data_IF_353348397008
#
_entry.id   IF_353348397008
#
_cell.length_a   1.000
_cell.length_b   1.000
_cell.length_c   1.000
_cell.angle_alpha   90.00
_cell.angle_beta   90.00
_cell.angle_gamma   90.00
#
_symmetry.space_group_name_H-M   'P 1'
#
loop_
_entity.id
_entity.type
_entity.pdbx_description
1 polymer ?
#
# COMPACT_ATOMS: atom_id res chain seq x y z
N UNK A 1 12.73 83.17 21.16
CA UNK A 1 12.63 82.21 19.86
C UNK A 1 13.90 81.17 20.07
N UNK A 2 13.43 80.00 20.43
CA UNK A 2 13.73 78.55 20.61
C UNK A 2 13.67 78.24 19.52
N UNK A 3 15.23 77.75 18.83
CA UNK A 3 15.71 77.47 17.65
C UNK A 3 14.77 75.80 16.75
N UNK A 4 14.91 75.90 15.37
CA UNK A 4 14.91 74.80 14.93
C UNK A 4 15.42 73.95 14.81
N UNK A 5 15.93 73.75 15.33
CA UNK A 5 16.86 72.42 15.32
C UNK A 5 16.52 71.52 16.42
N UNK A 6 16.07 72.32 17.36
CA UNK A 6 15.62 70.97 18.41
C UNK A 6 14.62 70.41 18.00
N UNK A 7 13.62 70.94 17.06
CA UNK A 7 12.71 69.57 16.94
C UNK A 7 12.98 68.91 15.67
N UNK A 8 13.93 69.51 14.61
CA UNK A 8 14.53 68.90 13.50
C UNK A 8 15.55 67.07 14.55
N UNK A 9 16.00 67.04 15.21
CA UNK A 9 16.81 66.20 15.87
C UNK A 9 15.73 65.83 16.99
N UNK A 10 14.82 65.63 17.16
CA UNK A 10 13.73 65.38 18.05
C UNK A 10 12.80 64.08 17.06
N UNK A 11 12.55 64.70 15.70
CA UNK A 11 12.26 64.18 14.80
C UNK A 11 12.86 63.18 14.02
N UNK A 12 13.89 63.46 14.39
CA UNK A 12 15.18 62.53 13.61
C UNK A 12 15.46 61.14 14.68
N UNK A 13 15.21 61.37 16.30
CA UNK A 13 15.52 60.11 17.02
C UNK A 13 13.88 59.75 16.78
N UNK A 14 12.56 60.14 17.09
CA UNK A 14 11.74 59.81 16.93
C UNK A 14 11.41 58.60 15.39
N UNK A 15 12.50 59.33 14.34
CA UNK A 15 12.08 58.65 13.03
C UNK A 15 12.94 57.57 13.22
N UNK A 16 14.02 57.65 14.03
CA UNK A 16 15.09 56.42 14.23
C UNK A 16 14.46 55.25 15.15
N UNK A 17 13.82 55.61 16.08
CA UNK A 17 13.52 54.62 17.20
C UNK A 17 12.18 54.36 16.35
N UNK A 18 11.39 54.71 15.73
CA UNK A 18 10.12 54.21 14.86
C UNK A 18 11.03 53.56 14.07
N UNK A 19 11.57 53.75 12.96
CA UNK A 19 12.20 53.18 11.92
C UNK A 19 13.30 51.83 12.49
N UNK A 20 13.70 51.88 13.87
CA UNK A 20 15.07 50.74 13.96
C UNK A 20 13.84 49.68 14.50
N UNK A 21 13.22 50.46 15.26
CA UNK A 21 12.39 49.14 15.82
C UNK A 21 11.02 48.52 14.99
N UNK A 22 10.56 49.65 13.98
CA UNK A 22 9.63 48.89 12.84
C UNK A 22 10.69 47.70 11.66
N UNK A 23 12.30 47.92 11.68
CA UNK A 23 12.51 47.23 10.84
C UNK A 23 13.07 45.96 11.57
N UNK A 24 13.31 46.30 12.84
CA UNK A 24 13.21 44.96 14.19
C UNK A 24 12.01 43.70 13.96
N UNK A 25 11.05 44.54 13.83
CA UNK A 25 9.60 43.65 13.81
C UNK A 25 9.88 43.09 12.58
N UNK A 26 10.19 43.77 11.15
CA UNK A 26 10.26 43.57 9.71
C UNK A 26 11.23 42.17 9.65
N UNK A 27 12.51 42.23 9.90
CA UNK A 27 13.62 41.19 10.43
C UNK A 27 13.00 39.91 10.36
N UNK A 28 12.44 40.06 12.07
CA UNK A 28 11.58 39.08 13.22
C UNK A 28 10.56 38.39 12.15
N UNK A 29 9.65 39.08 11.46
CA UNK A 29 8.59 38.66 10.61
C UNK A 29 9.06 38.03 9.66
N UNK A 30 10.12 38.32 8.77
CA UNK A 30 11.04 37.82 7.95
C UNK A 30 12.09 36.22 8.34
N UNK A 31 12.16 36.56 9.72
CA UNK A 31 12.78 35.67 10.01
C UNK A 31 11.86 34.28 10.67
N UNK A 32 10.59 34.61 10.59
CA UNK A 32 9.49 34.01 11.52
C UNK A 32 8.89 33.21 10.25
N UNK A 33 8.76 33.97 8.84
CA UNK A 33 8.35 33.43 7.76
C UNK A 33 9.52 32.39 6.99
N UNK A 34 11.04 32.65 7.10
CA UNK A 34 11.86 31.71 6.58
C UNK A 34 12.07 30.47 7.36
N UNK A 35 12.26 30.71 8.52
CA UNK A 35 11.90 29.75 9.63
C UNK A 35 10.48 28.71 9.29
N UNK A 36 9.10 29.04 9.02
CA UNK A 36 8.15 28.27 8.52
C UNK A 36 8.46 27.53 7.46
N UNK A 37 8.88 28.43 6.44
CA UNK A 37 9.22 27.87 5.20
C UNK A 37 10.14 26.63 5.45
N UNK A 38 11.40 26.79 6.37
CA UNK A 38 12.23 25.51 6.70
C UNK A 38 11.74 24.58 7.15
N UNK A 39 10.72 24.34 8.39
CA UNK A 39 10.22 23.75 9.17
C UNK A 39 9.23 23.13 8.63
N UNK A 40 8.60 23.70 7.42
CA UNK A 40 7.47 22.87 6.04
C UNK A 40 8.05 21.71 5.37
N UNK A 41 9.48 22.70 5.11
CA UNK A 41 10.50 21.43 3.68
C UNK A 41 10.90 20.48 5.09
N UNK A 42 11.33 20.04 6.43
CA UNK A 42 11.16 19.23 6.59
C UNK A 42 10.31 18.30 7.27
N UNK A 43 9.18 19.01 7.46
CA UNK A 43 8.20 17.93 7.54
C UNK A 43 7.73 17.49 6.15
N UNK A 44 7.99 17.98 5.41
CA UNK A 44 7.31 17.46 3.63
C UNK A 44 8.22 16.17 3.69
N UNK A 45 9.59 16.76 3.76
CA UNK A 45 10.43 15.54 3.94
C UNK A 45 10.77 14.02 4.61
N UNK A 46 10.12 14.33 5.82
CA UNK A 46 10.10 12.93 6.45
C UNK A 46 8.55 12.61 6.72
N UNK A 47 7.57 13.20 5.66
CA UNK A 47 6.34 12.71 4.74
C UNK A 47 6.49 11.60 3.83
N UNK A 48 7.34 12.30 3.23
CA UNK A 48 8.14 11.19 1.78
C UNK A 48 8.88 10.20 2.54
N UNK A 49 9.69 10.32 3.65
CA UNK A 49 10.35 9.11 3.80
C UNK A 49 9.39 8.22 4.59
N UNK A 50 8.50 8.84 5.55
CA UNK A 50 7.06 7.52 6.47
C UNK A 50 7.07 6.74 5.09
N UNK A 51 6.48 7.40 3.90
CA UNK A 51 5.58 6.27 2.49
C UNK A 51 6.52 5.76 2.70
N UNK A 52 7.90 5.58 1.83
CA UNK A 52 9.01 4.96 1.39
C UNK A 52 8.54 3.50 2.76
N UNK A 53 8.89 4.46 3.58
CA UNK A 53 9.08 3.10 4.57
C UNK A 53 8.11 2.14 5.05
N UNK A 54 7.16 3.22 4.68
CA UNK A 54 5.15 2.36 4.61
C UNK A 54 5.50 1.72 3.42
N UNK A 55 5.30 1.91 2.38
CA UNK A 55 5.62 1.20 1.56
C UNK A 55 5.98 -0.07 1.54
N UNK A 56 7.42 0.11 1.98
CA UNK A 56 8.31 -1.09 1.60
C UNK A 56 7.61 -2.03 2.70
N UNK A 57 7.34 -2.02 4.18
CA UNK A 57 6.50 -2.97 4.99
C UNK A 57 5.41 -3.31 4.25
N UNK A 58 4.73 -2.76 3.53
CA UNK A 58 3.29 -3.51 2.98
C UNK A 58 4.03 -4.04 1.91
N UNK A 59 4.67 -4.11 1.32
CA UNK A 59 5.32 -4.64 0.25
C UNK A 59 5.68 -6.05 0.76
N UNK A 60 6.78 -5.93 1.75
CA UNK A 60 6.69 -7.40 2.30
C UNK A 60 5.85 -7.45 2.72
N UNK A 61 4.91 -7.37 3.48
CA UNK A 61 3.79 -7.87 4.03
C UNK A 61 2.55 -8.58 2.92
N UNK A 62 2.30 -8.28 1.95
CA UNK A 62 2.03 -8.98 0.67
C UNK A 62 2.47 -9.94 0.39
N UNK A 63 4.51 -9.92 0.07
CA UNK A 63 5.10 -11.60 -0.03
C UNK A 63 4.80 -12.18 0.89
N UNK A 64 4.99 -11.93 2.36
CA UNK A 64 4.56 -12.78 3.72
C UNK A 64 3.45 -13.59 3.93
N UNK A 65 2.05 -13.05 2.86
CA UNK A 65 0.93 -12.81 3.22
C UNK A 65 1.11 -14.31 1.94
N UNK A 66 1.49 -13.96 0.84
CA UNK A 66 1.29 -14.74 -0.47
C UNK A 66 2.15 -15.77 -0.35
N UNK A 67 3.81 -15.99 0.44
CA UNK A 67 4.29 -17.42 0.89
C UNK A 67 3.55 -18.10 1.92
N UNK A 68 2.60 -17.62 2.98
CA UNK A 68 2.22 -18.29 4.08
C UNK A 68 0.90 -19.21 3.36
N UNK A 69 0.22 -18.35 2.14
CA UNK A 69 -1.04 -18.87 1.51
C UNK A 69 -0.38 -19.77 0.41
N UNK A 70 0.12 -19.41 -0.44
CA UNK A 70 0.95 -20.59 -1.45
C UNK A 70 1.36 -22.11 -0.50
N UNK A 71 2.49 -21.69 0.61
CA UNK A 71 2.04 -23.09 1.76
C UNK A 71 1.22 -23.67 2.15
N UNK A 72 0.04 -23.34 2.45
CA UNK A 72 -0.87 -23.47 2.90
C UNK A 72 -2.05 -24.48 1.66
N UNK A 73 -1.99 -23.78 0.96
CA UNK A 73 -2.58 -24.53 -0.73
C UNK A 73 -1.57 -26.04 -1.34
N UNK A 74 -0.42 -25.64 -1.11
CA UNK A 74 0.66 -26.74 -1.07
C UNK A 74 0.30 -28.16 -0.30
N UNK A 75 0.16 -27.60 1.11
CA UNK A 75 -0.18 -28.53 2.67
C UNK A 75 -1.75 -29.31 2.06
N UNK A 76 -2.64 -28.21 1.63
CA UNK A 76 -4.12 -28.47 1.22
C UNK A 76 -4.25 -29.89 0.17
N UNK A 77 -3.12 -29.80 -1.04
CA UNK A 77 -3.08 -30.15 -2.11
C UNK A 77 -2.62 -31.62 -1.63
N UNK A 78 -1.18 -31.51 -0.82
CA UNK A 78 -1.09 -32.72 -0.49
C UNK A 78 -1.84 -33.89 0.47
N UNK A 79 -2.61 -33.39 1.49
CA UNK A 79 -3.71 -33.61 2.08
C UNK A 79 -4.69 -34.45 1.24
N UNK A 80 -5.01 -33.29 -0.24
CA UNK A 80 -5.92 -34.34 -1.09
C UNK A 80 -5.57 -35.36 -1.36
N UNK A 81 -4.04 -35.68 -1.97
CA UNK A 81 -3.54 -37.06 -2.28
C UNK A 81 -3.46 -37.80 -1.21
N UNK A 82 -3.01 -37.50 0.24
CA UNK A 82 -3.14 -38.54 1.68
C UNK A 82 -4.77 -39.07 1.12
N UNK A 83 -5.49 -38.18 1.15
CA UNK A 83 -7.18 -38.81 1.07
C UNK A 83 -7.73 -39.49 0.27
N UNK A 84 -7.25 -39.13 -1.04
CA UNK A 84 -7.61 -40.02 -1.93
C UNK A 84 -6.49 -41.23 -2.04
N UNK A 85 -5.41 -41.74 -1.37
CA UNK A 85 -4.49 -42.94 -0.95
C UNK A 85 -5.62 -43.88 -0.01
N UNK A 86 -6.17 -43.40 1.04
CA UNK A 86 -6.96 -43.98 1.75
C UNK A 86 -7.87 -45.69 0.72
N UNK A 87 -7.06 -46.80 1.26
CA UNK A 87 -7.55 -47.86 0.55
C UNK A 87 -8.62 -48.98 1.49
N UNK A 88 -8.85 -48.30 2.46
CA UNK A 88 -9.99 -49.16 3.23
C UNK A 88 -10.63 -48.42 2.89
N UNK A 89 -11.93 -49.26 2.93
CA UNK A 89 -12.99 -48.98 2.68
C UNK A 89 -14.18 -48.63 3.31
N UNK A 90 -13.86 -49.16 4.69
CA UNK A 90 -14.51 -48.26 5.84
C UNK A 90 -14.17 -47.22 6.65
N UNK A 91 -12.96 -46.62 6.15
CA UNK A 91 -12.26 -45.59 6.70
C UNK A 91 -12.52 -44.19 6.28
N UNK A 92 -13.03 -42.97 6.89
CA UNK A 92 -13.33 -41.91 6.64
C UNK A 92 -12.18 -41.12 6.54
N UNK A 93 -12.15 -39.94 6.14
CA UNK A 93 -11.13 -38.96 6.15
C UNK A 93 -11.51 -38.26 6.71
N UNK A 94 -11.31 -37.77 7.97
CA UNK A 94 -10.82 -36.48 9.19
C UNK A 94 -9.70 -35.61 8.90
N UNK A 95 -8.59 -35.91 8.69
CA UNK A 95 -7.31 -35.31 8.46
C UNK A 95 -7.68 -33.85 8.35
N UNK A 96 -7.09 -32.92 8.73
CA UNK A 96 -7.04 -31.72 8.21
C UNK A 96 -5.56 -31.54 8.52
N UNK A 97 -5.01 -29.60 7.82
CA UNK A 97 -4.25 -29.04 8.23
C UNK A 97 -4.38 -27.77 8.79
N UNK A 98 -3.54 -27.13 9.85
CA UNK A 98 -3.83 -26.19 10.34
C UNK A 98 -3.63 -24.93 9.15
N UNK A 99 -4.92 -23.97 9.43
CA UNK A 99 -4.30 -22.45 8.86
C UNK A 99 -3.29 -21.62 8.99
N UNK A 100 -2.01 -21.34 8.64
CA UNK A 100 -1.17 -20.30 9.10
C UNK A 100 -1.56 -19.13 9.90
N UNK A 101 -1.21 -18.71 10.57
CA UNK A 101 -1.35 -17.46 11.81
C UNK A 101 -0.79 -16.36 10.62
N UNK A 102 -1.95 -15.69 9.85
CA UNK A 102 -2.10 -14.36 9.16
C UNK A 102 -2.40 -12.92 10.14
N UNK A 103 -1.44 -12.61 10.14
CA UNK A 103 -1.79 -10.68 10.86
C UNK A 103 -2.45 -9.56 9.99
N UNK A 104 -2.71 -9.84 8.49
CA UNK A 104 -3.35 -9.06 7.69
C UNK A 104 -1.71 -8.58 6.55
N UNK A 105 -2.02 -7.64 5.85
CA UNK A 105 -1.29 -6.69 5.25
C UNK A 105 -1.60 -5.72 5.97
N UNK A 106 0.07 -5.36 6.38
CA UNK A 106 0.24 -4.10 6.95
C UNK A 106 0.35 -2.33 6.22
N UNK A 107 -0.47 -1.62 6.51
CA UNK A 107 -0.51 -0.23 6.16
C UNK A 107 -1.01 1.14 6.68
N UNK A 108 0.11 1.57 7.29
CA UNK A 108 0.17 2.71 8.24
C UNK A 108 -1.27 3.75 8.13
N UNK A 109 -2.20 3.64 9.46
CA UNK A 109 -3.62 3.61 9.20
C UNK A 109 -3.33 5.29 8.71
N UNK A 110 -2.47 6.37 9.10
CA UNK A 110 -2.30 7.59 8.89
C UNK A 110 -1.90 8.24 7.77
N UNK A 111 -1.52 6.95 6.75
CA UNK A 111 -1.23 7.50 5.13
C UNK A 111 -2.29 8.30 4.32
N UNK A 112 -3.76 7.65 4.33
CA UNK A 112 -4.54 8.76 3.75
C UNK A 112 -4.59 10.24 4.29
N UNK A 113 -4.09 10.78 5.60
CA UNK A 113 -4.05 11.97 6.53
C UNK A 113 -2.83 12.27 6.14
N UNK A 114 -1.85 12.31 5.18
CA UNK A 114 -0.66 12.81 5.29
C UNK A 114 -1.01 13.93 4.12
N UNK A 115 -0.01 15.20 4.18
CA UNK A 115 -0.41 16.05 3.24
C UNK A 115 1.51 16.28 2.30
N UNK A 116 0.73 15.38 1.09
CA UNK A 116 1.93 14.89 0.69
C UNK A 116 2.55 15.93 -0.81
N UNK A 117 1.54 16.92 -0.95
CA UNK A 117 1.61 17.83 -2.02
C UNK A 117 1.10 17.33 -3.36
N UNK A 118 1.46 16.24 -3.54
CA UNK A 118 0.72 15.69 -4.67
C UNK A 118 -0.51 14.68 -5.05
N UNK A 119 -0.30 15.05 -5.84
CA UNK A 119 -2.07 14.91 -6.59
C UNK A 119 -2.02 12.77 -6.54
N UNK A 120 -1.21 12.43 -7.06
CA UNK A 120 -0.46 11.36 -8.18
C UNK A 120 -0.27 10.02 -6.68
N UNK A 121 0.63 10.90 -5.89
CA UNK A 121 0.77 9.87 -4.89
C UNK A 121 -0.48 9.28 -4.18
N UNK A 122 -1.05 10.76 -3.40
CA UNK A 122 -2.57 10.99 -2.45
C UNK A 122 -3.69 9.74 -3.20
N UNK A 123 -4.16 9.98 -4.75
CA UNK A 123 -4.47 9.06 -4.64
C UNK A 123 -4.24 7.35 -4.83
N UNK A 124 -3.39 7.22 -5.25
CA UNK A 124 -2.31 6.01 -5.46
C UNK A 124 -2.30 5.45 -3.97
N UNK A 125 -2.16 6.34 -2.96
CA UNK A 125 -1.97 5.49 -1.44
C UNK A 125 -3.41 5.15 -1.14
N UNK A 126 -3.89 6.18 -1.52
CA UNK A 126 -5.87 5.79 -0.97
C UNK A 126 -6.39 4.77 -1.61
N UNK A 127 -6.16 4.34 -2.63
CA UNK A 127 -6.31 3.32 -4.01
C UNK A 127 -5.93 2.02 -3.10
N UNK A 128 -4.28 1.88 -2.83
CA UNK A 128 -3.58 0.68 -2.35
C UNK A 128 -4.49 0.43 -1.23
N UNK A 129 -4.60 1.48 0.00
CA UNK A 129 -5.45 1.47 1.27
C UNK A 129 -6.68 0.62 1.09
N UNK A 130 -7.42 0.86 0.25
CA UNK A 130 -8.93 0.41 -0.13
C UNK A 130 -8.40 -1.12 -0.05
N UNK A 131 -8.07 -1.14 -1.18
CA UNK A 131 -7.76 -2.90 -1.72
C UNK A 131 -6.73 -3.62 -0.74
N UNK A 132 -5.80 -2.59 0.63
CA UNK A 132 -5.25 -3.45 1.21
C UNK A 132 -6.30 -3.63 2.35
N UNK A 133 -7.48 -2.74 2.94
CA UNK A 133 -8.31 -3.34 3.54
C UNK A 133 -9.54 -4.40 3.13
N UNK A 134 -9.89 -4.08 1.68
CA UNK A 134 -10.58 -4.99 0.95
C UNK A 134 -9.64 -6.39 1.46
N UNK A 135 -8.95 -6.56 0.86
CA UNK A 135 -7.70 -8.04 1.32
C UNK A 135 -7.67 -8.18 2.35
N UNK A 136 -8.02 -7.57 3.67
CA UNK A 136 -7.58 -8.27 4.94
C UNK A 136 -9.09 -8.43 5.33
N UNK A 137 -9.91 -7.80 4.84
CA UNK A 137 -11.31 -8.33 4.80
C UNK A 137 -11.87 -10.14 4.58
N UNK A 138 -10.98 -10.27 3.57
CA UNK A 138 -10.93 -11.55 2.95
C UNK A 138 -10.05 -12.71 3.24
N UNK A 139 -9.20 -12.10 3.48
CA UNK A 139 -8.05 -13.14 4.99
C UNK A 139 -8.49 -13.15 6.30
N UNK A 140 -9.69 -12.45 6.56
CA UNK A 140 -9.72 -12.76 8.29
C UNK A 140 -11.05 -13.67 7.93
N UNK A 141 -11.71 -13.13 6.68
CA UNK A 141 -13.19 -14.59 6.15
C UNK A 141 -12.62 -15.87 6.23
N UNK A 142 -11.15 -15.79 5.15
CA UNK A 142 -10.83 -17.42 4.77
C UNK A 142 -10.30 -18.44 6.15
N UNK A 143 -10.19 -17.88 6.97
CA UNK A 143 -10.29 -18.81 8.76
C UNK A 143 -11.53 -19.52 8.71
N UNK A 144 -12.72 -18.20 8.74
CA UNK A 144 -14.12 -18.92 9.14
C UNK A 144 -14.76 -20.08 8.09
N UNK A 145 -14.39 -19.60 6.72
CA UNK A 145 -15.03 -20.74 5.91
C UNK A 145 -14.47 -21.74 5.86
N UNK A 146 -12.35 -21.88 5.88
CA UNK A 146 -11.85 -23.54 5.91
C UNK A 146 -12.63 -23.86 7.66
N UNK A 147 -12.70 -23.22 8.33
CA UNK A 147 -13.46 -23.98 9.95
C UNK A 147 -14.87 -24.33 9.36
N UNK A 148 -15.90 -23.37 8.54
CA UNK A 148 -16.97 -24.28 8.61
C UNK A 148 -17.03 -25.32 7.32
N UNK A 149 -15.72 -25.69 6.68
CA UNK A 149 -15.37 -26.45 5.14
C UNK A 149 -15.32 -28.22 6.19
N UNK A 150 -14.30 -27.55 7.56
CA UNK A 150 -14.15 -29.10 8.37
C UNK A 150 -15.36 -29.20 9.27
N UNK A 151 -15.85 -27.85 9.31
CA UNK A 151 -17.57 -28.63 10.84
C UNK A 151 -18.49 -29.20 9.79
N UNK A 152 -18.80 -29.13 8.11
CA UNK A 152 -19.29 -29.54 7.60
C UNK A 152 -18.97 -31.24 6.87
N UNK A 153 -17.76 -31.42 6.67
CA UNK A 153 -17.21 -32.75 6.70
C UNK A 153 -17.70 -33.52 7.73
N UNK A 154 -16.69 -32.84 8.98
CA UNK A 154 -17.08 -34.10 10.19
C UNK A 154 -19.14 -34.15 10.33
N UNK A 155 -19.62 -33.06 10.26
CA UNK A 155 -21.13 -33.13 10.43
C UNK A 155 -21.57 -34.44 9.23
N UNK A 156 -20.87 -34.57 8.06
CA UNK A 156 -21.24 -35.32 7.25
C UNK A 156 -20.78 -36.86 7.61
N UNK A 157 -19.65 -36.62 7.99
CA UNK A 157 -18.97 -38.21 8.76
C UNK A 157 -20.53 -38.69 9.69
N UNK A 158 -20.85 -37.98 10.44
CA UNK A 158 -21.31 -38.61 11.58
C UNK A 158 -22.85 -38.67 11.35
N UNK A 159 -23.46 -38.35 10.37
CA UNK A 159 -24.66 -38.38 9.55
C UNK A 159 -24.66 -39.96 9.16
N UNK A 160 -23.37 -40.02 8.07
CA UNK A 160 -23.34 -41.51 7.31
C UNK A 160 -22.93 -42.28 8.22
N UNK A 161 -22.36 -42.41 9.59
CA UNK A 161 -22.01 -43.52 10.74
C UNK A 161 -23.37 -43.84 11.06
N UNK A 162 -24.84 -42.88 11.08
CA UNK A 162 -25.97 -43.39 11.39
C UNK A 162 -26.67 -44.09 10.73
N UNK A 163 -26.16 -43.79 9.00
CA UNK A 163 -26.92 -44.11 8.18
C UNK A 163 -26.73 -45.99 8.20
N UNK A 164 -27.85 -46.69 7.26
CA UNK A 164 -27.94 -48.39 7.64
C UNK A 164 -26.96 -48.86 6.46
N UNK A 165 -26.20 -47.93 5.60
CA UNK A 165 -24.91 -48.40 4.38
C UNK A 165 -24.44 -46.78 4.48
N UNK A 166 -23.27 -46.88 5.18
CA UNK A 166 -22.25 -46.04 5.13
C UNK A 166 -21.22 -46.24 3.87
N UNK A 167 -21.16 -44.67 2.60
CA UNK A 167 -20.13 -44.71 1.74
C UNK A 167 -18.57 -43.61 2.05
N UNK A 168 -17.89 -44.41 2.98
CA UNK A 168 -16.64 -43.59 3.33
C UNK A 168 -15.87 -43.36 1.92
N UNK A 169 -15.57 -43.75 0.98
CA UNK A 169 -15.41 -43.61 -0.58
C UNK A 169 -16.02 -42.39 -1.01
N UNK A 170 -17.06 -42.57 -1.05
CA UNK A 170 -18.10 -41.11 -1.39
C UNK A 170 -17.75 -40.00 -0.60
N UNK A 171 -17.50 -39.92 0.75
CA UNK A 171 -17.17 -38.96 1.73
C UNK A 171 -16.07 -37.98 1.33
N UNK A 172 -15.14 -39.56 1.26
CA UNK A 172 -13.44 -38.87 1.02
C UNK A 172 -13.57 -38.39 -0.58
N UNK A 173 -14.16 -39.00 -1.12
CA UNK A 173 -14.14 -38.09 -2.76
C UNK A 173 -14.77 -36.60 -2.54
N UNK A 174 -15.44 -36.34 -2.09
CA UNK A 174 -15.99 -35.26 -1.71
C UNK A 174 -15.21 -34.41 -0.91
N UNK A 175 -15.10 -35.09 0.02
CA UNK A 175 -13.65 -33.99 0.83
C UNK A 175 -12.51 -33.67 0.35
N UNK A 176 -12.08 -34.24 -0.18
CA UNK A 176 -10.88 -33.87 -1.64
C UNK A 176 -11.27 -33.13 -2.42
N UNK A 177 -12.29 -33.09 -3.17
CA UNK A 177 -12.74 -32.10 -3.54
C UNK A 177 -13.19 -31.01 -3.47
N UNK A 178 -14.02 -30.78 -2.33
CA UNK A 178 -14.12 -29.55 -1.59
C UNK A 178 -12.85 -28.86 -0.87
N UNK A 179 -11.74 -29.76 -0.61
CA UNK A 179 -10.09 -29.38 -0.03
C UNK A 179 -9.44 -28.49 -1.35
N UNK A 180 -9.84 -29.32 -2.75
CA UNK A 180 -8.65 -29.06 -4.13
C UNK A 180 -9.75 -27.53 -4.59
N UNK A 181 -11.34 -27.28 -4.57
CA UNK A 181 -11.70 -26.29 -5.06
C UNK A 181 -11.40 -24.89 -3.73
N UNK A 182 -11.43 -25.06 -2.57
CA UNK A 182 -10.94 -24.24 -1.29
C UNK A 182 -9.40 -23.80 -2.21
N UNK A 183 -8.47 -24.69 -1.90
CA UNK A 183 -7.18 -24.86 -2.29
C UNK A 183 -6.94 -23.50 -3.83
N UNK A 184 -7.56 -23.82 -4.83
CA UNK A 184 -7.79 -23.43 -6.14
C UNK A 184 -8.41 -21.90 -5.62
N UNK A 185 -9.01 -21.97 -5.25
CA UNK A 185 -9.81 -20.35 -4.98
C UNK A 185 -8.89 -19.58 -4.11
N UNK A 186 -8.12 -19.68 -3.07
CA UNK A 186 -6.78 -19.18 -2.43
C UNK A 186 -6.14 -19.21 -3.28
N UNK A 187 -5.48 -19.71 -4.16
CA UNK A 187 -4.39 -19.43 -5.01
C UNK A 187 -5.39 -18.59 -6.52
N UNK A 188 -6.11 -18.56 -6.79
CA UNK A 188 -6.87 -17.13 -7.53
C UNK A 188 -7.11 -15.99 -7.12
N UNK A 189 -7.63 -16.45 -5.97
CA UNK A 189 -7.77 -14.85 -4.83
C UNK A 189 -6.49 -13.94 -4.72
N UNK A 190 -5.05 -14.73 -4.46
CA UNK A 190 -3.68 -14.10 -4.32
C UNK A 190 -3.39 -14.30 -5.82
N UNK A 191 -3.63 -14.37 -7.12
CA UNK A 191 -3.29 -14.18 -8.09
C UNK A 191 -4.01 -13.33 -8.69
N UNK A 192 -5.23 -12.72 -8.63
CA UNK A 192 -6.01 -11.87 -9.34
C UNK A 192 -5.67 -10.24 -8.14
N UNK A 193 -5.89 -10.42 -6.45
CA UNK A 193 -6.21 -9.44 -6.10
C UNK A 193 -4.75 -8.45 -5.96
N UNK A 194 -3.71 -9.25 -5.60
CA UNK A 194 -2.20 -8.73 -4.84
C UNK A 194 -1.59 -7.80 -6.35
N UNK A 195 -1.83 -8.49 -7.71
CA UNK A 195 -0.42 -7.68 -8.45
C UNK A 195 -1.07 -6.12 -8.31
N UNK A 196 -2.50 -5.76 -8.73
CA UNK A 196 -3.05 -4.41 -9.07
C UNK A 196 -2.32 -3.76 -7.59
N UNK A 197 -2.28 -4.23 -6.23
CA UNK A 197 -2.15 -3.31 -5.15
C UNK A 197 -0.50 -3.06 -5.10
N UNK A 198 0.50 -3.91 -5.48
CA UNK A 198 1.80 -3.96 -5.78
C UNK A 198 2.30 -3.36 -6.45
N UNK A 199 1.53 -3.30 -7.72
CA UNK A 199 1.99 -2.54 -9.23
C UNK A 199 1.90 -0.73 -8.46
N UNK A 200 0.90 -0.67 -7.96
CA UNK A 200 0.72 0.71 -7.02
C UNK A 200 1.44 1.33 -6.37
N UNK A 201 1.42 0.25 -5.34
CA UNK A 201 2.60 0.57 -4.51
C UNK A 201 4.11 0.98 -4.52
N UNK A 202 4.54 -0.12 -5.88
CA UNK A 202 6.21 0.52 -6.70
C UNK A 202 5.59 1.98 -7.73
N UNK A 203 4.99 2.02 -7.97
CA UNK A 203 4.01 3.48 -8.51
C UNK A 203 4.59 4.26 -7.86
N UNK A 204 4.26 4.47 -6.52
CA UNK A 204 3.88 5.53 -5.69
C UNK A 204 5.62 5.32 -4.94
N UNK A 205 6.72 4.40 -4.88
CA UNK A 205 7.90 4.15 -4.60
C UNK A 205 8.53 4.79 -5.49
N UNK A 206 8.41 4.32 -6.86
CA UNK A 206 9.04 4.98 -7.75
C UNK A 206 9.10 6.63 -7.62
N UNK A 207 8.03 6.83 -7.59
CA UNK A 207 7.71 8.61 -7.98
C UNK A 207 7.96 9.25 -6.77
N UNK A 208 7.87 8.65 -5.50
CA UNK A 208 8.33 9.34 -4.20
C UNK A 208 9.49 9.53 -4.46
N UNK A 209 10.61 8.60 -5.11
CA UNK A 209 12.20 8.66 -4.72
C UNK A 209 12.25 9.62 -5.82
N UNK A 210 11.58 10.16 -6.99
CA UNK A 210 11.91 10.90 -7.79
C UNK A 210 11.19 12.77 -6.95
N UNK A 211 10.38 12.97 -6.32
CA UNK A 211 10.16 13.57 -5.71
C UNK A 211 11.31 13.83 -4.57
N UNK A 212 11.91 12.57 -4.29
CA UNK A 212 12.51 12.74 -2.89
C UNK A 212 14.02 13.83 -3.82
N UNK A 213 14.61 12.72 -4.38
CA UNK A 213 16.01 13.20 -4.85
C UNK A 213 15.95 14.63 -5.76
N UNK A 214 14.51 15.30 -6.13
CA UNK A 214 14.77 16.58 -6.78
C UNK A 214 15.14 18.03 -5.66
N UNK A 215 15.81 18.02 -5.04
CA UNK A 215 16.38 18.70 -4.32
C UNK A 215 16.49 20.24 -5.20
N UNK A 216 14.85 21.19 -4.93
CA UNK A 216 14.50 22.40 -5.47
C UNK A 216 13.83 22.51 -6.61
N UNK A 217 14.32 20.67 -6.99
CA UNK A 217 13.23 20.57 -8.43
C UNK A 217 11.51 19.78 -7.95
N UNK A 218 11.46 19.59 -6.84
CA UNK A 218 10.50 18.57 -6.77
C UNK A 218 9.39 19.47 -7.19
N UNK A 219 9.02 20.63 -7.21
CA UNK A 219 7.88 21.29 -7.19
C UNK A 219 8.28 21.66 -9.30
N UNK A 220 8.78 21.29 -9.59
CA UNK A 220 9.01 21.21 -11.39
C UNK A 220 8.60 19.68 -11.70
N UNK A 221 8.86 18.81 -11.01
CA UNK A 221 8.46 17.58 -11.20
C UNK A 221 6.69 17.37 -11.00
N UNK A 222 6.51 17.86 -9.59
CA UNK A 222 5.19 18.07 -9.84
C UNK A 222 3.99 19.29 -10.26
N UNK A 223 5.43 20.33 -10.88
CA UNK A 223 4.55 21.22 -11.97
C UNK A 223 4.44 20.67 -13.51
N UNK A 224 5.58 19.85 -13.91
CA UNK A 224 5.95 19.29 -15.54
C UNK A 224 4.78 18.22 -15.31
N UNK A 225 4.56 17.15 -14.47
CA UNK A 225 4.19 15.89 -14.45
C UNK A 225 2.54 15.68 -13.83
N UNK A 226 2.44 16.81 -12.55
CA UNK A 226 1.23 16.53 -12.15
C UNK A 226 0.71 18.02 -12.09
N UNK A 227 1.17 18.85 -13.23
CA UNK A 227 0.37 20.64 -13.72
C UNK A 227 -0.11 21.14 -12.43
N UNK A 228 0.69 21.04 -11.23
CA UNK A 228 0.16 21.85 -10.09
C UNK A 228 0.16 23.37 -10.17
N UNK A 229 0.41 24.20 -11.67
CA UNK A 229 0.54 25.63 -11.63
C UNK A 229 -0.07 25.76 -12.56
N UNK A 230 -0.89 27.46 -12.18
CA UNK A 230 -1.45 28.02 -12.79
C UNK A 230 -0.70 28.86 -14.30
N UNK A 231 0.61 29.16 -13.95
CA UNK A 231 1.54 29.70 -15.27
C UNK A 231 1.57 29.47 -16.55
N UNK A 232 0.40 28.04 -16.91
CA UNK A 232 0.89 27.53 -17.99
C UNK A 232 -0.54 26.92 -18.70
N UNK A 233 -2.06 26.87 -18.07
CA UNK A 233 -3.09 27.04 -18.39
C UNK A 233 -3.32 28.88 -18.59
N UNK A 234 -3.62 28.73 -19.61
CA UNK A 234 -4.26 30.16 -20.73
C UNK A 234 -5.29 30.64 -19.74
N UNK A 235 -6.21 29.92 -19.16
CA UNK A 235 -7.06 30.13 -18.80
C UNK A 235 -7.46 29.06 -17.10
N UNK A 236 -8.25 29.54 -16.39
CA UNK A 236 -8.39 29.09 -14.97
C UNK A 236 -9.68 27.87 -14.91
N UNK A 237 -9.84 27.74 -15.73
CA UNK A 237 -10.92 26.99 -16.57
C UNK A 237 -10.57 25.95 -17.09
N UNK A 238 -9.13 25.52 -17.57
CA UNK A 238 -8.22 24.80 -17.71
C UNK A 238 -8.05 23.76 -16.85
N UNK A 239 -7.67 24.82 -16.15
CA UNK A 239 -6.64 23.96 -14.51
C UNK A 239 -8.03 23.30 -13.99
N UNK A 240 -8.84 24.05 -13.84
CA UNK A 240 -10.18 23.60 -12.99
C UNK A 240 -10.83 22.20 -14.21
N UNK A 241 -10.58 22.04 -15.17
CA UNK A 241 -10.98 21.11 -15.86
C UNK A 241 -9.87 19.53 -15.79
N UNK A 242 -8.43 20.12 -15.72
CA UNK A 242 -7.34 19.12 -14.88
C UNK A 242 -7.20 18.63 -13.76
N UNK A 243 -7.56 19.83 -12.75
CA UNK A 243 -7.52 19.13 -11.45
C UNK A 243 -8.66 18.37 -11.56
N UNK A 244 -9.96 18.02 -11.59
CA UNK A 244 -10.77 17.41 -11.95
C UNK A 244 -10.62 16.22 -12.59
N UNK A 245 -9.58 15.97 -13.31
CA UNK A 245 -10.24 14.50 -14.60
C UNK A 245 -8.53 13.74 -13.90
N UNK A 246 -9.00 12.24 -14.22
CA UNK A 246 -7.59 11.72 -13.66
C UNK A 246 -6.82 10.95 -14.59
N UNK A 247 -6.99 12.02 -15.75
CA UNK A 247 -5.76 12.21 -16.70
C UNK A 247 -4.15 12.23 -16.38
N UNK A 248 -4.03 12.98 -14.93
CA UNK A 248 -2.82 13.43 -14.14
C UNK A 248 -2.23 12.22 -14.04
N UNK A 249 -2.75 11.35 -13.67
CA UNK A 249 -2.45 9.97 -12.73
C UNK A 249 -1.96 9.06 -14.49
N UNK A 250 -2.74 9.00 -15.32
CA UNK A 250 -2.17 8.65 -16.35
C UNK A 250 -1.08 8.82 -17.23
N UNK A 251 -0.64 10.03 -16.68
CA UNK A 251 0.41 10.93 -17.33
C UNK A 251 1.74 10.56 -16.96
N UNK A 252 1.31 9.97 -15.52
CA UNK A 252 2.68 9.90 -14.59
C UNK A 252 2.83 8.49 -14.66
N UNK A 253 2.03 7.55 -14.84
CA UNK A 253 2.11 6.21 -14.74
C UNK A 253 2.93 6.25 -16.36
N UNK A 254 2.79 6.24 -17.37
CA UNK A 254 3.05 6.51 -18.42
C UNK A 254 4.62 7.04 -18.66
N UNK A 255 4.95 7.64 -17.56
CA UNK A 255 6.32 8.40 -17.73
C UNK A 255 7.63 7.55 -17.09
N UNK A 256 6.31 6.52 -15.70
CA UNK A 256 7.55 5.93 -15.17
C UNK A 256 7.40 4.41 -15.48
N UNK A 257 6.77 4.05 -16.34
CA UNK A 257 6.35 3.01 -16.90
C UNK A 257 7.69 1.61 -17.00
N UNK A 258 8.70 2.27 -17.64
CA UNK A 258 9.97 1.35 -17.78
C UNK A 258 10.38 1.20 -16.58
N UNK A 259 10.55 2.09 -15.60
CA UNK A 259 10.90 1.85 -14.25
C UNK A 259 10.13 0.84 -13.04
N UNK A 260 9.31 1.04 -13.46
CA UNK A 260 8.20 0.21 -12.94
C UNK A 260 8.12 -1.67 -13.74
N UNK A 261 7.98 -1.71 -14.79
CA UNK A 261 8.30 -2.71 -15.32
C UNK A 261 9.18 -3.31 -15.34
N UNK A 262 10.49 -2.72 -15.23
CA UNK A 262 12.21 -3.04 -14.27
C UNK A 262 11.66 -3.63 -12.53
N UNK A 263 11.38 -3.01 -12.25
CA UNK A 263 11.09 -3.16 -10.79
C UNK A 263 10.06 -4.51 -10.37
N UNK A 264 9.08 -4.65 -11.53
CA UNK A 264 8.39 -5.77 -11.44
C UNK A 264 9.18 -7.20 -12.06
N UNK A 265 9.53 -6.47 -12.71
CA UNK A 265 10.44 -7.98 -13.10
C UNK A 265 11.54 -8.40 -12.61
N UNK A 266 12.53 -7.45 -11.90
CA UNK A 266 13.54 -7.81 -10.73
C UNK A 266 13.14 -8.46 -9.50
N UNK A 267 11.75 -8.31 -9.11
CA UNK A 267 10.75 -8.60 -8.06
C UNK A 267 10.47 -10.14 -8.40
N UNK A 268 9.99 -10.42 -9.60
CA UNK A 268 9.45 -12.00 -9.95
C UNK A 268 11.14 -12.61 -9.72
N UNK A 269 12.26 -11.93 -10.72
CA UNK A 269 13.81 -12.61 -11.01
C UNK A 269 14.06 -12.42 -8.85
N UNK A 270 13.86 -12.05 -8.10
CA UNK A 270 14.10 -12.16 -6.85
C UNK A 270 13.71 -13.27 -6.10
N UNK A 271 12.33 -13.29 -6.19
CA UNK A 271 11.04 -14.52 -6.01
C UNK A 271 11.83 -15.54 -6.33
N UNK A 272 12.34 -16.05 -7.67
CA UNK A 272 12.55 -17.15 -8.21
C UNK A 272 14.19 -17.80 -7.50
N UNK A 273 15.05 -16.69 -7.04
CA UNK A 273 16.28 -17.18 -7.05
C UNK A 273 15.94 -17.38 -5.42
N UNK A 274 15.27 -16.32 -4.47
CA UNK A 274 14.90 -16.99 -3.03
C UNK A 274 14.59 -18.66 -2.77
N UNK A 275 13.66 -18.58 -3.85
CA UNK A 275 12.95 -19.95 -3.84
C UNK A 275 13.92 -20.87 -4.23
N UNK A 276 14.59 -20.95 -5.44
CA UNK A 276 15.92 -21.89 -5.59
C UNK A 276 17.10 -21.81 -4.33
N UNK A 277 16.98 -20.98 -3.52
CA UNK A 277 17.82 -20.84 -2.46
C UNK A 277 17.64 -21.63 -1.21
N UNK A 278 16.24 -21.30 -1.08
CA UNK A 278 15.51 -22.31 -0.22
C UNK A 278 15.20 -23.70 0.16
N UNK A 279 15.30 -24.23 -1.34
CA UNK A 279 15.12 -25.17 -1.94
C UNK A 279 13.91 -26.11 -2.23
N UNK A 280 13.44 -25.22 -2.76
CA UNK A 280 11.79 -25.08 -2.93
C UNK A 280 11.91 -24.72 -4.56
N UNK A 281 11.82 -26.44 -5.23
CA UNK A 281 11.51 -26.13 -6.86
C UNK A 281 10.45 -26.37 -7.13
N UNK A 282 9.95 -25.48 -8.74
CA UNK A 282 8.33 -25.72 -8.61
C UNK A 282 7.96 -26.68 -8.70
#
# INVERSE_FOLDING_TARGET
MGLPSETLYRWQELIGAFGGSAFAVLLSALGYWVKSKLDARERRLEILRRIEVDITYTLNSFHNTQEKLAYFVGNLRTLVVEVRQINDPRAFAINFVNMPAMAGIYMDPDIPNFRINSYYIHNKLLWVHSAVSEVNCILSALRDDYDRLLKVNDRLIDLLRSNATPNPAAQRESYATNLELFATGIENFYRESFPGGIKSLIQVKIYNEKLRRSYGRGRFALWMHEGTNFKYFRRHTDFKKFARNLESIDRVDVEISTEVDGALAKMQQRVVVLREQAGVTP
#
